data_IF_420950558031
#
_entry.id   IF_420950558031
#
_cell.length_a   1.000
_cell.length_b   1.000
_cell.length_c   1.000
_cell.angle_alpha   90.00
_cell.angle_beta   90.00
_cell.angle_gamma   90.00
#
_symmetry.space_group_name_H-M   'P 1'
#
loop_
_entity.id
_entity.type
_entity.pdbx_description
1 polymer ?
#
# COMPACT_ATOMS: atom_id res chain seq x y z
N UNK A 1 11.92 1.03 21.43
CA UNK A 1 11.40 2.33 21.33
C UNK A 1 10.06 2.39 22.60
N UNK A 2 10.70 3.58 23.49
CA UNK A 2 10.52 3.92 24.80
C UNK A 2 8.55 3.66 24.50
N UNK A 3 7.93 3.43 26.16
CA UNK A 3 6.08 3.17 26.45
C UNK A 3 5.74 4.81 26.76
N UNK A 4 6.10 5.57 25.71
CA UNK A 4 5.79 7.05 25.34
C UNK A 4 4.27 7.00 24.97
N UNK A 5 3.37 6.41 25.86
CA UNK A 5 1.69 5.89 24.95
C UNK A 5 1.05 6.66 25.91
N UNK A 6 1.21 7.31 26.67
CA UNK A 6 0.20 7.93 27.82
C UNK A 6 0.14 9.70 28.11
N UNK A 7 -1.08 10.09 27.91
CA UNK A 7 -1.23 11.62 27.57
C UNK A 7 0.24 12.35 28.90
N UNK A 8 0.61 12.59 28.71
CA UNK A 8 1.62 13.65 29.68
C UNK A 8 1.07 15.14 29.73
N UNK A 9 1.05 15.55 31.21
CA UNK A 9 1.39 17.24 31.27
C UNK A 9 2.39 17.73 30.90
N UNK A 10 2.72 19.45 30.52
CA UNK A 10 3.60 20.04 30.58
C UNK A 10 4.78 19.52 31.30
N UNK A 11 4.20 19.38 32.79
CA UNK A 11 5.18 19.37 33.80
C UNK A 11 5.82 17.70 33.79
N UNK A 12 5.20 16.46 33.04
CA UNK A 12 5.76 15.77 33.04
C UNK A 12 6.69 15.56 32.19
N UNK A 13 6.77 16.33 30.96
CA UNK A 13 7.56 16.55 30.12
C UNK A 13 9.21 16.81 29.56
N UNK A 14 8.59 18.47 31.01
CA UNK A 14 9.94 18.47 30.74
C UNK A 14 10.85 18.25 32.24
N UNK A 15 9.90 17.58 33.44
CA UNK A 15 10.62 17.05 34.41
C UNK A 15 11.87 16.53 34.46
N UNK A 16 11.96 15.40 32.99
CA UNK A 16 13.53 14.69 33.10
C UNK A 16 14.36 15.53 32.74
N UNK A 17 14.39 17.05 32.22
CA UNK A 17 15.04 18.25 31.37
C UNK A 17 14.89 19.55 32.71
N UNK A 18 14.67 19.05 34.12
CA UNK A 18 14.68 19.98 35.12
C UNK A 18 14.11 21.06 35.20
N UNK A 19 13.61 21.35 34.01
CA UNK A 19 12.45 22.74 33.67
C UNK A 19 11.41 22.89 34.59
N UNK A 20 11.68 24.27 35.29
CA UNK A 20 9.77 24.59 35.92
C UNK A 20 9.23 25.21 35.03
N UNK A 21 7.89 25.83 35.53
CA UNK A 21 6.71 26.72 34.60
C UNK A 21 7.75 28.48 34.58
N UNK A 22 8.10 28.50 34.62
CA UNK A 22 9.11 29.59 34.38
C UNK A 22 10.03 29.72 33.66
N UNK A 23 10.80 28.71 33.60
CA UNK A 23 11.65 28.71 32.82
C UNK A 23 11.22 28.41 31.53
N UNK A 24 9.89 27.47 31.51
CA UNK A 24 9.22 26.86 30.03
C UNK A 24 8.48 28.72 29.60
N UNK A 25 7.78 28.84 30.39
CA UNK A 25 7.42 30.63 29.86
C UNK A 25 8.59 31.31 29.47
N UNK A 26 9.47 31.42 30.35
CA UNK A 26 10.57 32.27 29.79
C UNK A 26 11.23 31.60 28.26
N UNK A 27 11.55 30.67 27.93
CA UNK A 27 11.68 29.87 26.96
C UNK A 27 10.83 30.15 25.76
N UNK A 28 9.39 29.39 25.99
CA UNK A 28 8.69 29.85 24.88
C UNK A 28 8.23 31.22 24.34
N UNK A 29 8.55 32.21 25.51
CA UNK A 29 7.80 33.70 25.48
C UNK A 29 6.12 33.89 25.46
N UNK A 30 5.60 32.73 26.20
CA UNK A 30 4.14 32.72 26.91
C UNK A 30 4.06 33.21 28.45
N UNK A 31 3.15 33.87 28.25
CA UNK A 31 2.77 34.28 30.01
C UNK A 31 2.71 32.87 30.55
N UNK A 32 3.36 33.29 31.65
CA UNK A 32 2.75 32.41 32.96
C UNK A 32 1.78 31.89 33.42
N UNK A 33 0.83 32.53 33.40
CA UNK A 33 -0.53 32.28 33.42
C UNK A 33 -1.05 31.31 32.08
N UNK A 34 -0.46 31.67 31.01
CA UNK A 34 -1.01 30.43 30.04
C UNK A 34 -0.35 29.02 30.10
N UNK A 35 1.14 29.14 30.99
CA UNK A 35 1.91 27.80 31.10
C UNK A 35 1.30 27.21 32.40
N UNK A 36 0.79 27.64 33.63
CA UNK A 36 0.18 27.35 34.05
C UNK A 36 -1.01 26.67 34.19
N UNK A 37 -2.09 27.23 33.16
CA UNK A 37 -3.25 26.35 32.76
C UNK A 37 -2.99 25.48 31.74
N UNK A 38 -1.84 25.25 31.39
CA UNK A 38 -1.40 24.09 30.70
C UNK A 38 -0.41 22.94 31.65
N UNK A 39 -0.05 23.32 32.62
CA UNK A 39 1.77 22.74 33.59
C UNK A 39 0.71 21.71 33.77
N UNK A 40 0.06 21.23 34.56
CA UNK A 40 -0.50 19.72 35.59
C UNK A 40 -2.16 19.19 34.28
N UNK A 41 -1.99 20.06 33.09
CA UNK A 41 -3.01 19.29 32.25
C UNK A 41 -2.63 18.46 31.20
N UNK A 42 -3.27 16.88 31.28
CA UNK A 42 -2.54 16.08 30.99
C UNK A 42 -3.32 16.23 28.82
N UNK A 43 -4.04 16.74 29.11
CA UNK A 43 -5.04 17.16 27.78
C UNK A 43 -4.70 18.25 27.31
N UNK A 44 -3.88 19.49 27.32
CA UNK A 44 -3.02 20.42 27.34
C UNK A 44 -3.19 20.80 25.65
N UNK A 45 -2.67 19.70 24.92
CA UNK A 45 -2.21 19.83 23.45
C UNK A 45 -4.21 20.25 22.46
N UNK A 46 -5.09 19.55 23.25
CA UNK A 46 -6.19 19.50 23.26
C UNK A 46 -6.79 21.32 22.73
N UNK A 47 -6.32 21.86 24.05
CA UNK A 47 -6.80 23.05 24.50
C UNK A 47 -5.81 24.44 23.93
N UNK A 48 -3.93 24.22 23.61
CA UNK A 48 -3.31 25.26 23.37
C UNK A 48 -3.58 25.84 22.01
N UNK A 49 -3.58 27.12 21.54
CA UNK A 49 -3.57 28.23 20.53
C UNK A 49 -2.55 27.35 19.23
N UNK A 50 -2.39 27.01 18.56
CA UNK A 50 -1.19 26.84 17.28
C UNK A 50 0.03 27.78 17.23
N UNK A 51 -0.11 28.77 17.70
CA UNK A 51 1.15 29.75 17.73
C UNK A 51 1.56 29.75 19.25
N UNK A 52 0.60 29.00 20.15
CA UNK A 52 1.49 29.11 21.47
C UNK A 52 1.98 27.54 21.24
N UNK A 53 1.22 26.74 20.68
CA UNK A 53 1.81 25.08 20.55
C UNK A 53 3.70 25.17 19.78
N UNK A 54 3.48 26.33 18.71
CA UNK A 54 4.76 26.23 17.98
C UNK A 54 5.68 26.76 18.47
N UNK A 55 5.21 27.52 19.80
CA UNK A 55 6.37 28.39 20.65
C UNK A 55 6.81 27.29 21.06
N UNK A 56 6.22 26.56 22.11
CA UNK A 56 6.15 25.41 22.65
C UNK A 56 7.34 24.46 22.03
N UNK A 57 6.88 24.25 20.89
CA UNK A 57 7.48 23.00 20.28
C UNK A 57 8.86 23.68 19.38
N UNK A 58 9.18 24.92 19.46
CA UNK A 58 10.27 25.48 18.89
C UNK A 58 11.75 25.87 20.07
N UNK A 59 11.23 26.04 20.85
CA UNK A 59 11.99 26.27 22.16
C UNK A 59 11.72 25.46 23.65
N UNK A 60 10.96 24.63 24.03
CA UNK A 60 11.14 23.52 24.73
C UNK A 60 11.32 22.60 24.40
N UNK A 61 12.44 21.93 24.59
CA UNK A 61 12.70 20.56 24.14
C UNK A 61 11.67 19.63 24.43
N UNK A 62 11.77 18.39 23.83
CA UNK A 62 10.79 17.28 24.01
C UNK A 62 9.45 17.20 23.56
N UNK A 63 8.66 18.50 23.51
CA UNK A 63 7.43 19.31 23.08
C UNK A 63 7.29 19.14 21.52
N UNK A 64 8.16 19.17 21.05
CA UNK A 64 7.87 18.63 19.66
C UNK A 64 7.33 17.25 19.35
N UNK A 65 8.44 16.09 19.65
CA UNK A 65 8.03 14.70 19.57
C UNK A 65 7.42 14.08 20.27
N UNK A 66 6.76 14.74 21.57
CA UNK A 66 5.71 14.57 22.23
C UNK A 66 4.35 14.75 21.37
N UNK A 67 4.75 16.22 20.92
CA UNK A 67 3.10 16.41 19.89
C UNK A 67 3.31 15.49 18.92
N UNK A 68 4.19 15.24 18.36
CA UNK A 68 4.12 14.63 17.28
C UNK A 68 3.82 13.08 17.76
N UNK A 69 3.97 12.49 18.35
CA UNK A 69 3.97 11.32 18.58
C UNK A 69 2.55 10.93 19.61
N UNK A 70 1.41 11.81 20.32
CA UNK A 70 0.30 12.46 20.39
C UNK A 70 -0.61 12.32 19.47
N UNK A 71 -0.01 13.26 18.75
CA UNK A 71 -0.94 13.23 17.33
C UNK A 71 -1.34 11.57 16.47
N UNK A 72 -0.21 11.21 16.33
CA UNK A 72 -0.50 9.83 15.42
C UNK A 72 -0.76 9.17 16.67
N UNK A 73 -0.93 8.91 17.88
CA UNK A 73 -1.81 8.39 18.92
C UNK A 73 -3.38 8.74 18.79
N UNK A 74 -3.74 9.99 19.05
CA UNK A 74 -5.35 10.28 18.89
C UNK A 74 -5.57 10.10 17.39
N UNK A 75 -5.09 10.33 16.69
CA UNK A 75 -5.71 9.33 15.22
C UNK A 75 -5.60 7.93 15.52
N UNK A 76 -4.95 7.08 16.04
CA UNK A 76 -4.98 5.97 15.84
C UNK A 76 -6.20 5.42 16.88
N UNK A 77 -6.71 6.18 17.87
CA UNK A 77 -7.48 6.09 18.89
C UNK A 77 -8.72 6.04 18.62
N UNK A 78 -8.73 7.16 17.74
CA UNK A 78 -9.93 7.33 17.22
C UNK A 78 -10.27 7.00 15.89
N UNK A 79 -9.18 6.42 15.27
CA UNK A 79 -9.54 5.33 13.71
C UNK A 79 -9.98 3.73 14.63
N UNK A 80 -9.50 3.56 15.42
CA UNK A 80 -10.14 2.32 16.00
C UNK A 80 -11.46 2.37 16.93
N UNK A 81 -12.09 3.50 17.41
CA UNK A 81 -13.15 3.45 17.77
C UNK A 81 -14.23 3.34 16.78
N UNK A 82 -13.96 4.64 15.81
CA UNK A 82 -14.75 4.92 14.37
C UNK A 82 -15.32 3.43 13.75
N UNK A 83 -13.87 2.60 13.76
CA UNK A 83 -14.04 0.98 13.32
C UNK A 83 -14.77 0.48 13.80
N UNK A 84 -14.23 -0.03 15.03
CA UNK A 84 -15.47 -0.70 15.93
C UNK A 84 -16.86 -0.01 15.90
N UNK A 85 -16.83 1.19 15.74
CA UNK A 85 -18.27 1.55 15.68
C UNK A 85 -18.93 1.52 14.18
N UNK A 86 -18.27 0.70 13.11
CA UNK A 86 -18.55 0.09 11.97
C UNK A 86 -18.71 -1.42 12.23
N UNK A 87 -18.56 -1.75 13.24
CA UNK A 87 -18.02 -3.40 13.62
C UNK A 87 -17.38 -3.93 13.18
N UNK A 88 -16.22 -3.17 12.84
CA UNK A 88 -14.47 -4.22 12.37
C UNK A 88 -14.04 -3.68 13.75
N UNK A 89 -13.06 -5.09 14.44
CA UNK A 89 -12.03 -4.78 15.52
C UNK A 89 -10.88 -4.89 15.42
N UNK A 90 -10.04 -4.01 15.77
CA UNK A 90 -8.59 -3.95 15.15
C UNK A 90 -7.91 -4.68 16.32
N UNK A 91 -6.56 -5.34 15.78
CA UNK A 91 -5.67 -5.62 16.83
C UNK A 91 -4.78 -4.96 17.23
N UNK A 92 -4.86 -4.37 18.54
CA UNK A 92 -4.09 -3.64 18.80
C UNK A 92 -2.38 -4.14 19.01
N UNK A 93 -2.15 -5.42 19.28
CA UNK A 93 -0.48 -5.70 19.44
C UNK A 93 -0.12 -6.26 17.45
N UNK A 94 -0.95 -6.57 17.09
CA UNK A 94 -0.58 -6.70 15.92
C UNK A 94 -0.60 -5.45 15.23
N UNK A 95 -1.34 -4.69 15.36
CA UNK A 95 -0.62 -2.91 14.67
C UNK A 95 0.00 -2.61 15.01
N UNK A 96 0.68 -2.76 16.47
CA UNK A 96 1.81 -1.83 17.29
C UNK A 96 3.23 -2.86 16.92
N UNK A 97 3.04 -4.28 16.45
CA UNK A 97 4.05 -4.79 16.25
C UNK A 97 4.41 -5.29 14.40
N UNK A 98 3.82 -4.69 13.76
CA UNK A 98 3.87 -4.89 12.79
C UNK A 98 4.82 -3.79 12.01
N UNK A 99 6.05 -5.05 11.06
CA UNK A 99 6.97 -3.93 10.65
C UNK A 99 6.47 -3.13 9.23
N UNK A 100 5.61 -3.20 9.25
CA UNK A 100 5.17 -1.78 8.15
C UNK A 100 5.33 -0.49 9.12
N UNK A 101 4.94 0.69 8.08
CA UNK A 101 5.25 2.03 8.53
C UNK A 101 3.87 2.34 9.57
N UNK A 102 3.62 2.75 10.34
CA UNK A 102 2.96 3.01 11.33
C UNK A 102 1.83 3.89 10.69
N UNK A 103 2.04 4.98 9.99
CA UNK A 103 1.29 5.91 8.81
C UNK A 103 0.83 5.27 7.51
N UNK A 104 1.51 4.21 7.26
CA UNK A 104 0.41 3.94 6.06
C UNK A 104 -0.38 2.89 6.57
N UNK A 105 -0.32 2.37 7.67
CA UNK A 105 -1.44 0.86 8.57
C UNK A 105 -2.54 2.44 9.27
N UNK A 106 -2.35 3.15 8.96
CA UNK A 106 -3.51 4.62 9.63
C UNK A 106 -4.07 5.02 8.59
N UNK A 107 -3.06 4.77 7.22
CA UNK A 107 -4.05 5.22 6.11
C UNK A 107 -4.47 4.46 5.78
N UNK A 108 -4.92 2.94 6.24
CA UNK A 108 -4.96 2.02 5.81
C UNK A 108 -6.65 2.15 6.31
N UNK A 109 -6.39 2.06 7.65
CA UNK A 109 -7.60 1.95 8.76
C UNK A 109 -8.34 3.19 8.46
N UNK A 110 -7.73 3.96 7.55
CA UNK A 110 -9.25 5.12 7.52
C UNK A 110 -9.71 4.85 5.90
N UNK A 111 -8.95 3.73 5.03
CA UNK A 111 -9.27 3.44 3.95
C UNK A 111 -10.36 2.49 4.48
N UNK A 112 -10.21 1.24 5.18
CA UNK A 112 -10.91 0.51 5.45
C UNK A 112 -12.42 1.09 6.28
N UNK A 113 -12.35 2.47 7.12
CA UNK A 113 -13.45 3.00 7.41
C UNK A 113 -14.25 3.69 6.57
N UNK A 114 -13.47 4.34 5.54
CA UNK A 114 -14.48 5.06 4.35
C UNK A 114 -14.71 3.94 3.21
N UNK A 115 -14.53 2.37 3.70
CA UNK A 115 -15.20 1.18 2.65
C UNK A 115 -16.35 0.53 3.98
N UNK A 116 -16.01 0.77 4.92
CA UNK A 116 -17.25 -0.06 5.51
C UNK A 116 -18.48 1.29 5.75
N UNK A 117 -18.11 2.08 6.08
CA UNK A 117 -19.38 3.38 5.46
C UNK A 117 -19.67 3.30 4.26
N UNK A 118 -19.40 2.49 3.32
CA UNK A 118 -19.95 2.49 2.12
C UNK A 118 -20.64 3.29 1.58
N UNK A 119 -19.82 4.68 1.08
CA UNK A 119 -19.92 5.66 0.37
C UNK A 119 -18.87 5.93 -1.05
N UNK A 120 -19.30 5.85 -2.05
CA UNK A 120 -19.01 5.92 -3.36
C UNK A 120 -19.05 7.11 -3.41
N UNK A 121 -18.12 7.76 -2.93
CA UNK A 121 -17.56 9.60 -3.09
C UNK A 121 -16.15 9.34 -3.50
N UNK A 122 -16.00 10.71 -4.41
CA UNK A 122 -14.75 11.21 -4.81
C UNK A 122 -13.73 11.57 -3.39
N UNK A 123 -14.00 11.39 -2.64
CA UNK A 123 -13.25 11.23 -0.78
C UNK A 123 -12.73 9.78 -1.03
N UNK A 124 -13.64 8.93 -0.66
CA UNK A 124 -13.41 7.41 -0.86
C UNK A 124 -12.57 7.14 -2.03
N UNK A 125 -12.69 7.34 -3.32
CA UNK A 125 -11.78 7.04 -4.41
C UNK A 125 -10.23 7.70 -4.03
N UNK A 126 -10.38 8.64 -3.51
CA UNK A 126 -9.29 9.38 -3.25
C UNK A 126 -7.96 8.76 -2.06
N UNK A 127 -8.59 8.22 -1.11
CA UNK A 127 -8.30 7.48 0.07
C UNK A 127 -8.04 5.99 -0.53
N UNK A 128 -8.48 5.27 -1.18
CA UNK A 128 -7.83 3.98 -1.74
C UNK A 128 -7.22 4.28 -3.21
N UNK A 129 -6.59 5.22 -3.89
CA UNK A 129 -6.30 5.34 -4.95
C UNK A 129 -4.34 5.66 -4.57
N UNK A 130 -4.31 6.46 -2.98
CA UNK A 130 -2.92 6.51 -2.29
C UNK A 130 -1.97 5.01 -2.18
N UNK A 131 -2.85 3.79 -2.53
CA UNK A 131 -2.80 2.42 -2.02
C UNK A 131 -1.90 1.98 -3.41
N UNK A 132 -1.61 2.86 -4.63
CA UNK A 132 -0.77 2.51 -5.39
C UNK A 132 0.66 3.03 -5.31
N UNK A 133 0.82 1.75 -4.99
CA UNK A 133 2.44 1.44 -4.51
C UNK A 133 2.79 0.53 -3.48
N UNK A 134 4.15 -0.28 -3.39
CA UNK A 134 4.73 -1.24 -2.61
C UNK A 134 3.85 -1.07 -1.01
N UNK A 135 4.72 -0.11 -0.78
CA UNK A 135 4.49 -0.11 0.76
C UNK A 135 3.21 0.01 1.43
N UNK A 136 2.78 1.48 0.28
CA UNK A 136 0.90 1.41 0.66
C UNK A 136 0.10 -0.10 0.76
N UNK A 137 0.21 -0.56 -0.71
CA UNK A 137 -0.29 -2.13 -0.69
C UNK A 137 0.01 -3.15 0.21
N UNK A 138 1.38 -2.89 0.49
CA UNK A 138 1.33 -3.86 1.92
C UNK A 138 0.41 -3.68 3.50
N UNK A 139 0.49 -2.36 3.31
CA UNK A 139 -0.69 -1.83 4.52
C UNK A 139 -1.83 -2.03 4.33
N UNK A 140 -2.51 -1.85 3.22
CA UNK A 140 -3.68 -2.28 3.15
C UNK A 140 -3.69 -3.76 2.69
N UNK A 141 -2.82 -4.72 2.49
CA UNK A 141 -3.48 -6.17 2.35
C UNK A 141 -3.15 -6.53 3.70
N UNK A 142 -2.83 -5.70 4.78
CA UNK A 142 -2.35 -6.19 6.19
C UNK A 142 -4.30 -6.18 6.56
N UNK A 143 -5.14 -5.49 6.10
CA UNK A 143 -6.17 -5.11 6.74
C UNK A 143 -7.13 -6.50 6.09
N UNK A 144 -7.16 -7.13 4.94
CA UNK A 144 -7.61 -8.23 4.41
C UNK A 144 -6.74 -9.87 4.57
N UNK A 145 -6.06 -9.63 5.13
CA UNK A 145 -5.43 -10.81 5.73
C UNK A 145 -5.95 -11.76 6.80
N UNK A 146 -6.19 -12.68 6.71
CA UNK A 146 -6.65 -13.86 7.42
C UNK A 146 -5.32 -14.75 8.07
N UNK A 147 -3.97 -14.20 7.81
CA UNK A 147 -3.14 -15.30 8.31
C UNK A 147 -2.60 -14.76 9.71
N UNK A 148 -2.29 -15.70 10.45
CA UNK A 148 -1.71 -15.24 11.90
C UNK A 148 -0.53 -14.06 11.92
N UNK A 149 -0.55 -13.40 12.48
CA UNK A 149 0.53 -12.36 12.01
C UNK A 149 0.76 -11.55 11.26
N UNK A 150 -0.10 -11.31 10.52
CA UNK A 150 -0.17 -10.62 9.14
C UNK A 150 -1.03 -9.79 8.98
N UNK A 151 -2.53 -10.03 9.53
CA UNK A 151 -3.63 -9.11 9.78
C UNK A 151 -3.60 -8.53 10.58
N UNK A 152 -3.97 -7.14 11.19
CA UNK A 152 -4.63 -5.66 11.72
C UNK A 152 -5.75 -6.33 12.54
N UNK A 153 -6.68 -6.80 11.73
CA UNK A 153 -8.05 -7.06 11.77
C UNK A 153 -8.41 -8.12 12.63
N UNK A 154 -8.96 -8.45 13.37
CA UNK A 154 -9.24 -9.76 14.02
C UNK A 154 -10.34 -10.37 13.33
N UNK A 155 -10.92 -9.96 12.82
CA UNK A 155 -11.63 -10.24 11.40
C UNK A 155 -11.95 -9.52 10.14
N UNK A 156 -11.26 -9.94 9.13
CA UNK A 156 -11.26 -8.93 7.62
C UNK A 156 -12.88 -9.09 6.96
N UNK A 157 -13.55 -10.15 7.01
CA UNK A 157 -14.75 -10.67 6.75
C UNK A 157 -15.82 -9.88 5.71
N UNK A 158 -16.06 -8.29 7.08
CA UNK A 158 -17.20 -7.55 7.02
C UNK A 158 -16.10 -6.53 6.11
N UNK A 159 -14.98 -5.91 6.27
CA UNK A 159 -14.74 -5.23 5.04
C UNK A 159 -14.41 -5.99 3.95
N UNK A 160 -14.12 -6.91 3.80
CA UNK A 160 -14.41 -7.94 2.55
C UNK A 160 -15.59 -7.85 1.56
N UNK A 161 -16.75 -8.22 2.23
CA UNK A 161 -18.09 -7.92 2.02
C UNK A 161 -18.60 -6.57 1.37
N UNK A 162 -17.98 -5.51 2.50
CA UNK A 162 -17.94 -3.98 2.02
C UNK A 162 -17.42 -3.97 1.20
N UNK A 163 -16.58 -4.13 0.90
CA UNK A 163 -15.30 -3.87 -0.43
C UNK A 163 -15.94 -4.86 -1.99
N UNK A 164 -16.85 -5.97 -1.90
CA UNK A 164 -17.50 -6.32 -3.00
C UNK A 164 -18.33 -5.73 -2.88
N UNK A 165 -19.38 -4.86 -2.18
CA UNK A 165 -20.46 -4.11 -2.30
C UNK A 165 -20.16 -2.64 -2.94
N UNK A 166 -18.66 -2.34 -2.60
CA UNK A 166 -18.58 -1.00 -3.03
C UNK A 166 -18.01 -1.14 -4.48
N UNK A 167 -17.44 -1.37 -5.31
CA UNK A 167 -16.46 -1.98 -6.57
C UNK A 167 -17.52 -2.02 -7.39
N UNK A 168 -18.59 -2.04 -7.31
CA UNK A 168 -19.80 -1.57 -8.49
C UNK A 168 -20.26 -0.50 -8.58
N UNK A 169 -20.45 0.04 -7.49
CA UNK A 169 -20.52 1.39 -7.22
C UNK A 169 -19.55 2.62 -7.37
N UNK A 170 -18.12 2.07 -7.21
CA UNK A 170 -17.33 3.18 -7.57
C UNK A 170 -17.20 2.55 -9.34
N UNK A 171 -17.45 1.75 -9.85
CA UNK A 171 -17.22 1.41 -11.52
C UNK A 171 -18.60 2.41 -11.74
N UNK A 172 -19.82 2.42 -11.08
CA UNK A 172 -20.59 3.49 -12.04
C UNK A 172 -20.21 4.85 -12.27
N UNK A 173 -19.23 5.53 -11.38
CA UNK A 173 -18.38 6.46 -10.91
C UNK A 173 -17.15 6.80 -11.12
N UNK A 174 -16.54 6.06 -12.61
CA UNK A 174 -15.45 5.88 -12.42
C UNK A 174 -15.09 7.11 -13.96
N UNK A 175 -15.51 8.38 -13.91
CA UNK A 175 -15.21 9.81 -14.55
C UNK A 175 -13.74 10.56 -13.92
N UNK A 176 -13.22 9.54 -13.11
CA UNK A 176 -11.75 10.27 -12.48
C UNK A 176 -10.69 9.05 -12.51
N UNK A 177 -9.49 9.43 -12.44
CA UNK A 177 -8.35 8.82 -12.01
C UNK A 177 -8.30 7.89 -11.07
N UNK A 178 -8.22 9.08 -9.89
CA UNK A 178 -8.58 8.59 -8.49
C UNK A 178 -9.66 7.27 -8.61
N UNK A 179 -10.69 7.51 -9.18
CA UNK A 179 -11.74 6.50 -9.42
C UNK A 179 -11.22 4.81 -10.17
N UNK A 180 -10.52 5.42 -10.70
CA UNK A 180 -10.25 4.12 -12.02
C UNK A 180 -9.09 3.54 -10.89
N UNK A 181 -7.89 4.08 -10.29
CA UNK A 181 -7.17 3.47 -9.30
C UNK A 181 -7.48 2.82 -8.40
N UNK A 182 -8.49 3.41 -7.83
CA UNK A 182 -9.69 3.10 -6.49
C UNK A 182 -10.26 1.50 -6.65
N UNK A 183 -10.49 1.88 -8.00
CA UNK A 183 -11.29 0.38 -8.23
C UNK A 183 -10.36 -0.47 -8.56
N UNK A 184 -9.39 0.06 -9.26
CA UNK A 184 -8.25 -1.42 -9.58
C UNK A 184 -7.29 -2.10 -8.35
N UNK A 185 -7.08 -1.06 -7.23
CA UNK A 185 -6.82 -1.45 -6.22
C UNK A 185 -7.53 -2.23 -5.53
N UNK A 186 -8.85 -2.01 -5.07
CA UNK A 186 -10.43 -3.05 -4.51
C UNK A 186 -10.29 -3.95 -4.83
N UNK A 187 -10.34 -4.31 -6.24
CA UNK A 187 -10.95 -5.57 -7.17
C UNK A 187 -9.36 -6.25 -6.92
N UNK A 188 -8.11 -6.14 -6.86
CA UNK A 188 -6.82 -6.58 -6.50
C UNK A 188 -6.71 -7.16 -5.26
N UNK A 189 -7.23 -6.13 -4.14
CA UNK A 189 -7.42 -6.75 -2.87
C UNK A 189 -8.60 -7.90 -2.53
N UNK A 190 -9.66 -7.52 -2.98
CA UNK A 190 -10.13 -9.01 -3.19
C UNK A 190 -10.15 -10.03 -3.46
N UNK A 191 -9.88 -9.57 -5.16
CA UNK A 191 -9.65 -11.26 -6.03
C UNK A 191 -8.27 -11.79 -5.08
N UNK A 192 -7.25 -11.27 -4.29
CA UNK A 192 -6.43 -11.73 -3.73
C UNK A 192 -6.92 -12.67 -2.37
N UNK A 193 -7.78 -12.10 -2.03
CA UNK A 193 -8.55 -12.86 -1.21
C UNK A 193 -9.37 -14.20 -1.42
N UNK A 194 -10.07 -13.82 -2.34
CA UNK A 194 -10.90 -15.39 -2.70
C UNK A 194 -10.43 -15.94 -3.76
N UNK A 195 -9.15 -15.82 -4.74
CA UNK A 195 -8.42 -16.76 -5.27
C UNK A 195 -9.34 -17.22 -6.74
N UNK A 196 -10.21 -16.39 -6.99
CA UNK A 196 -11.05 -16.60 -7.98
C UNK A 196 -11.58 -15.01 -9.07
N UNK A 197 -11.86 -15.08 -10.11
CA UNK A 197 -12.23 -14.19 -10.60
C UNK A 197 -13.83 -13.74 -10.15
N UNK A 198 -13.92 -12.72 -9.39
CA UNK A 198 -15.57 -12.73 -9.33
C UNK A 198 -16.34 -12.49 -10.27
N UNK A 199 -17.11 -12.74 -10.36
CA UNK A 199 -17.98 -12.38 -12.34
C UNK A 199 -18.90 -10.93 -11.80
N UNK A 200 -19.08 -10.81 -10.36
CA UNK A 200 -19.61 -9.64 -10.31
C UNK A 200 -18.93 -8.44 -10.47
N UNK A 201 -17.62 -8.24 -10.49
CA UNK A 201 -16.18 -7.98 -10.99
C UNK A 201 -15.97 -7.90 -12.50
N UNK A 202 -17.42 -8.59 -13.28
CA UNK A 202 -17.16 -8.14 -14.59
C UNK A 202 -17.20 -7.21 -15.12
N UNK A 203 -17.53 -6.32 -16.40
CA UNK A 203 -17.06 -4.94 -16.78
C UNK A 203 -17.57 -5.32 -18.37
N UNK A 204 -18.62 -4.27 -19.18
CA UNK A 204 -19.03 -3.99 -20.43
C UNK A 204 -18.47 -3.07 -21.06
N UNK A 205 -17.62 -2.63 -20.75
CA UNK A 205 -17.05 -1.01 -21.43
C UNK A 205 -15.69 -1.27 -22.24
N UNK A 206 -15.51 -1.30 -24.16
CA UNK A 206 -14.32 -1.70 -24.10
C UNK A 206 -13.49 0.19 -23.72
N UNK A 207 -12.17 -0.12 -23.00
CA UNK A 207 -10.61 1.05 -23.38
C UNK A 207 -9.62 0.51 -22.44
N UNK A 208 -9.04 1.36 -21.85
CA UNK A 208 -7.82 1.46 -21.16
C UNK A 208 -8.28 0.93 -19.69
N UNK A 209 -9.40 1.76 -19.38
CA UNK A 209 -9.85 1.41 -18.00
C UNK A 209 -10.02 0.11 -17.46
N UNK A 210 -11.05 -0.60 -18.87
CA UNK A 210 -11.11 -1.74 -18.21
C UNK A 210 -10.41 -2.63 -18.51
N UNK A 211 -9.26 -2.78 -18.94
CA UNK A 211 -7.86 -3.15 -19.26
C UNK A 211 -7.06 -3.35 -17.75
N UNK A 212 -7.65 -1.84 -17.45
CA UNK A 212 -6.43 -1.81 -15.96
C UNK A 212 -7.36 -2.40 -15.24
N UNK A 213 -8.34 -2.62 -14.81
CA UNK A 213 -9.34 -3.08 -14.06
C UNK A 213 -9.25 -4.42 -13.88
N UNK A 214 -8.96 -5.28 -15.16
CA UNK A 214 -9.11 -6.53 -15.75
C UNK A 214 -7.46 -7.09 -14.93
N UNK A 215 -6.96 -6.73 -15.21
CA UNK A 215 -4.93 -6.71 -14.42
C UNK A 215 -5.49 -6.41 -12.88
N UNK A 216 -5.93 -5.74 -12.55
CA UNK A 216 -6.03 -5.66 -11.10
C UNK A 216 -6.78 -7.13 -10.50
N UNK A 217 -7.75 -7.37 -10.92
CA UNK A 217 -8.48 -8.93 -10.64
C UNK A 217 -7.15 -10.30 -11.34
N UNK A 218 -6.97 -9.56 -11.97
CA UNK A 218 -6.31 -10.90 -12.53
C UNK A 218 -4.64 -11.56 -11.69
N UNK A 219 -4.23 -10.17 -11.79
CA UNK A 219 -3.12 -9.77 -10.93
C UNK A 219 -3.22 -10.59 -9.14
N UNK A 220 -4.33 -10.09 -8.67
CA UNK A 220 -4.63 -10.66 -7.47
C UNK A 220 -5.09 -12.24 -7.38
N UNK A 221 -5.88 -12.66 -7.98
CA UNK A 221 -6.18 -13.93 -8.44
C UNK A 221 -4.71 -15.12 -8.50
N UNK A 222 -4.12 -14.53 -9.48
CA UNK A 222 -2.57 -15.36 -9.62
C UNK A 222 -1.55 -14.99 -8.50
N UNK A 223 -1.58 -14.44 -7.45
CA UNK A 223 -0.83 -13.77 -6.19
C UNK A 223 -1.31 -15.06 -5.44
N UNK A 224 -2.45 -15.19 -5.32
CA UNK A 224 -2.90 -16.68 -4.44
C UNK A 224 -3.67 -17.68 -5.01
N UNK A 225 -3.87 -17.58 -6.22
CA UNK A 225 -3.95 -19.13 -6.88
C UNK A 225 -3.11 -19.41 -7.50
N UNK A 226 -2.45 -20.63 -7.65
CA UNK A 226 -1.69 -21.38 -8.65
C UNK A 226 -2.33 -21.90 -9.70
N UNK A 227 -2.97 -20.73 -11.01
CA UNK A 227 -4.46 -21.14 -12.18
C UNK A 227 -3.21 -20.51 -12.70
N UNK A 228 -2.27 -21.78 -12.91
CA UNK A 228 -1.37 -20.97 -14.71
C UNK A 228 -2.31 -21.07 -15.84
N UNK A 229 -3.55 -21.61 -16.00
CA UNK A 229 -4.57 -21.23 -17.39
C UNK A 229 -5.02 -20.09 -17.06
N UNK A 230 -5.27 -19.42 -15.87
CA UNK A 230 -5.65 -17.87 -15.79
C UNK A 230 -4.62 -17.05 -16.67
N UNK A 231 -2.80 -17.41 -15.94
CA UNK A 231 -1.86 -16.63 -16.92
C UNK A 231 -1.56 -17.00 -18.49
N UNK A 232 -1.98 -18.25 -18.33
CA UNK A 232 -1.97 -18.07 -20.13
C UNK A 232 -2.96 -17.62 -21.01
N UNK A 233 -4.13 -17.30 -20.22
CA UNK A 233 -5.64 -16.57 -20.86
C UNK A 233 -4.91 -15.38 -20.49
N UNK A 234 -4.23 -14.75 -19.57
CA UNK A 234 -3.85 -13.39 -19.76
C UNK A 234 -2.92 -12.70 -20.80
N UNK A 235 -2.01 -13.90 -20.64
CA UNK A 235 -0.85 -13.50 -21.76
C UNK A 235 -1.17 -13.41 -23.31
N UNK A 236 -2.22 -14.51 -23.36
CA UNK A 236 -2.57 -14.57 -24.88
C UNK A 236 -3.66 -13.17 -25.09
N UNK A 237 -4.54 -12.68 -23.72
CA UNK A 237 -5.12 -11.51 -24.32
C UNK A 237 -4.03 -10.17 -24.40
N UNK A 238 -2.88 -10.46 -24.12
CA UNK A 238 -1.89 -9.12 -23.89
C UNK A 238 -1.19 -9.22 -25.08
N UNK A 239 -0.59 -10.33 -25.94
CA UNK A 239 -0.54 -10.73 -27.12
C UNK A 239 -1.86 -10.00 -28.22
N UNK A 240 -2.33 -10.06 -28.13
CA UNK A 240 -4.06 -9.97 -29.17
C UNK A 240 -4.09 -8.31 -28.87
N UNK A 241 -4.09 -7.60 -27.89
CA UNK A 241 -4.31 -6.40 -27.18
C UNK A 241 -3.15 -5.51 -26.88
N UNK A 242 -2.45 -4.53 -27.95
CA UNK A 242 -1.39 -3.87 -27.88
C UNK A 242 -2.04 -2.90 -26.42
N UNK A 243 -2.85 -2.12 -26.15
CA UNK A 243 -3.08 -1.60 -25.11
C UNK A 243 -3.06 -1.95 -23.75
N UNK A 244 -3.55 -3.78 -23.94
CA UNK A 244 -3.22 -4.01 -22.47
C UNK A 244 -1.79 -4.18 -22.11
N UNK A 245 -1.12 -4.60 -23.01
CA UNK A 245 0.91 -4.84 -22.89
C UNK A 245 1.39 -3.12 -22.40
N UNK A 246 0.83 -3.00 -23.42
CA UNK A 246 1.28 -0.79 -22.45
C UNK A 246 0.88 -0.43 -21.30
N UNK A 247 -0.47 -0.80 -20.85
CA UNK A 247 -1.05 -0.90 -19.28
C UNK A 247 -0.13 -1.68 -18.90
N UNK A 248 0.33 -3.27 -18.49
CA UNK A 248 1.21 -3.72 -18.15
C UNK A 248 2.94 -3.12 -17.89
N UNK A 249 3.09 -2.81 -18.66
CA UNK A 249 4.44 -1.86 -19.02
C UNK A 249 4.55 -0.75 -18.01
N UNK A 250 3.39 0.29 -17.72
CA UNK A 250 3.18 1.40 -17.04
C UNK A 250 3.25 0.33 -15.49
N UNK A 251 2.30 -0.43 -15.31
CA UNK A 251 2.19 -0.24 -14.17
C UNK A 251 3.23 -0.82 -12.82
N UNK A 252 3.95 -1.79 -13.11
CA UNK A 252 5.20 -2.25 -12.14
C UNK A 252 5.84 -0.86 -11.91
N UNK A 253 6.25 0.04 -12.76
CA UNK A 253 7.34 1.22 -12.65
C UNK A 253 6.51 2.11 -11.82
N UNK A 254 5.36 2.48 -12.22
CA UNK A 254 4.82 3.41 -11.38
C UNK A 254 4.19 3.18 -10.05
N UNK A 255 4.02 1.67 -9.62
CA UNK A 255 3.60 1.44 -8.79
C UNK A 255 5.16 1.00 -7.89
N UNK A 256 6.16 0.75 -8.05
CA UNK A 256 7.59 0.95 -7.40
C UNK A 256 8.37 2.40 -7.50
N UNK A 257 7.68 3.25 -8.14
CA UNK A 257 7.92 4.65 -8.28
C UNK A 257 9.27 4.82 -9.09
N UNK A 258 9.53 3.85 -9.76
CA UNK A 258 10.67 4.55 -10.96
C UNK A 258 9.87 5.55 -12.04
N UNK A 259 8.55 5.13 -12.25
CA UNK A 259 7.91 6.13 -13.27
C UNK A 259 6.87 7.20 -12.67
N UNK A 260 6.66 8.03 -12.34
CA UNK A 260 5.43 9.07 -12.56
C UNK A 260 3.97 8.59 -12.57
N UNK A 261 2.65 8.19 -11.83
CA UNK A 261 1.63 7.72 -12.06
C UNK A 261 0.91 9.37 -12.87
N UNK A 262 0.54 8.72 -14.44
CA UNK A 262 -0.03 9.38 -15.33
C UNK A 262 -1.39 9.00 -15.89
N UNK A 263 -2.63 9.99 -16.01
CA UNK A 263 -4.01 9.03 -15.88
C UNK A 263 -3.97 8.96 -17.52
N UNK A 264 -3.15 8.92 -18.57
CA UNK A 264 -3.03 8.36 -19.87
C UNK A 264 -2.44 7.22 -19.93
N UNK A 265 -1.91 6.80 -18.69
CA UNK A 265 -1.22 5.21 -18.78
C UNK A 265 0.48 5.10 -19.65
N UNK A 266 0.72 6.41 -19.41
CA UNK A 266 2.36 6.78 -20.59
C UNK A 266 3.37 6.83 -19.74
N UNK A 267 4.44 6.09 -19.91
CA UNK A 267 5.92 6.68 -19.77
C UNK A 267 6.53 7.05 -20.40
N UNK A 268 7.89 7.66 -19.57
CA UNK A 268 9.02 8.47 -20.15
C UNK A 268 9.44 7.45 -21.14
N UNK A 269 10.09 7.59 -22.70
CA UNK A 269 10.99 7.17 -23.85
C UNK A 269 12.07 6.57 -23.16
N UNK A 270 12.73 7.08 -22.35
CA UNK A 270 13.61 6.58 -21.37
C UNK A 270 13.57 5.94 -19.97
N UNK A 271 13.95 5.57 -19.40
CA UNK A 271 13.11 4.73 -18.23
C UNK A 271 14.33 3.98 -17.50
N UNK A 272 14.80 4.34 -16.10
CA UNK A 272 15.46 3.15 -15.42
C UNK A 272 14.44 2.34 -14.92
N UNK A 273 14.57 0.78 -14.54
CA UNK A 273 13.76 0.08 -13.79
C UNK A 273 14.44 -0.20 -12.55
N UNK A 274 14.98 0.62 -11.66
CA UNK A 274 15.73 -0.13 -10.77
C UNK A 274 15.27 -0.62 -9.64
N UNK A 275 13.84 0.02 -9.54
CA UNK A 275 13.06 -0.17 -8.18
C UNK A 275 12.44 -1.22 -8.70
N UNK A 276 11.71 -0.75 -9.84
CA UNK A 276 11.49 -2.42 -10.29
C UNK A 276 11.83 -3.63 -10.37
N UNK A 277 13.23 -3.45 -10.40
CA UNK A 277 14.14 -4.88 -10.90
C UNK A 277 14.10 -5.53 -9.47
N UNK A 278 14.49 -4.41 -8.57
CA UNK A 278 14.75 -5.08 -7.00
C UNK A 278 12.71 -5.52 -6.91
N UNK A 279 11.85 -5.56 -6.87
CA UNK A 279 10.54 -5.96 -6.88
C UNK A 279 9.84 -7.08 -7.25
N UNK A 280 10.66 -7.33 -8.61
CA UNK A 280 10.38 -8.41 -9.64
C UNK A 280 11.43 -9.90 -9.35
N UNK A 281 12.60 -9.02 -8.90
CA UNK A 281 13.33 -10.45 -7.96
C UNK A 281 12.74 -10.35 -6.22
N UNK A 282 12.23 -9.79 -5.84
CA UNK A 282 11.27 -10.42 -4.27
C UNK A 282 10.51 -11.21 -4.71
N UNK A 283 9.23 -10.71 -5.87
CA UNK A 283 8.12 -11.67 -6.12
C UNK A 283 8.42 -12.71 -7.04
N UNK A 284 9.79 -13.17 -7.91
CA UNK A 284 10.20 -14.26 -7.95
C UNK A 284 10.37 -15.27 -6.80
N UNK A 285 10.94 -14.94 -5.60
CA UNK A 285 11.60 -15.22 -4.71
C UNK A 285 9.95 -16.02 -3.47
N UNK A 286 8.93 -15.06 -3.61
CA UNK A 286 7.82 -15.08 -2.84
C UNK A 286 6.83 -15.45 -3.59
N UNK A 287 6.46 -15.56 -5.01
CA UNK A 287 5.38 -16.21 -5.06
C UNK A 287 5.10 -17.52 -5.60
N UNK A 288 4.08 -17.59 -5.95
CA UNK A 288 3.74 -18.90 -6.84
C UNK A 288 3.74 -19.08 -7.76
N UNK A 289 4.25 -20.68 -8.31
CA UNK A 289 4.34 -20.88 -9.74
C UNK A 289 3.51 -20.20 -10.81
N UNK A 290 2.49 -20.16 -10.88
CA UNK A 290 1.26 -19.44 -11.75
C UNK A 290 2.01 -18.02 -11.83
N UNK A 291 2.37 -17.13 -10.76
CA UNK A 291 2.70 -16.14 -10.57
C UNK A 291 3.89 -15.71 -11.25
N UNK A 292 4.67 -16.67 -11.08
CA UNK A 292 6.08 -16.75 -11.56
C UNK A 292 6.06 -17.11 -13.23
N UNK A 293 5.16 -18.00 -13.62
CA UNK A 293 4.80 -18.09 -15.10
C UNK A 293 4.51 -16.90 -15.65
N UNK A 294 3.70 -16.24 -15.02
CA UNK A 294 3.29 -14.48 -15.70
C UNK A 294 4.69 -13.38 -15.58
N UNK A 295 5.07 -13.47 -14.67
CA UNK A 295 6.35 -12.62 -14.25
C UNK A 295 7.58 -13.26 -16.07
N UNK A 296 7.54 -14.48 -15.78
CA UNK A 296 8.58 -14.72 -17.17
C UNK A 296 8.02 -14.69 -18.71
N UNK A 297 6.71 -15.02 -18.60
CA UNK A 297 6.29 -15.29 -19.89
C UNK A 297 5.74 -13.52 -20.36
N UNK A 298 5.56 -12.82 -19.75
CA UNK A 298 4.70 -11.36 -19.65
C UNK A 298 5.42 -10.60 -19.15
N UNK A 299 5.60 -10.03 -18.08
CA UNK A 299 6.04 -8.64 -17.59
C UNK A 299 7.99 -8.28 -18.10
N UNK A 300 8.56 -9.79 -17.93
CA UNK A 300 9.90 -9.53 -17.53
C UNK A 300 10.40 -9.17 -19.12
N UNK A 301 9.95 -9.82 -20.21
CA UNK A 301 9.91 -9.60 -21.74
C UNK A 301 9.28 -8.21 -21.82
N UNK A 302 8.67 -7.77 -21.58
CA UNK A 302 7.59 -6.25 -21.68
C UNK A 302 8.98 -5.51 -21.11
N UNK A 303 9.13 -5.37 -19.72
CA UNK A 303 10.24 -4.88 -18.95
C UNK A 303 11.91 -4.37 -19.91
N UNK A 304 12.27 -5.20 -20.37
CA UNK A 304 13.03 -5.72 -20.91
C UNK A 304 13.36 -5.10 -22.33
N UNK A 305 12.41 -4.71 -23.04
CA UNK A 305 11.97 -3.74 -24.58
C UNK A 305 12.29 -2.21 -23.68
N UNK A 306 12.00 -2.06 -22.52
CA UNK A 306 11.74 -0.74 -21.73
C UNK A 306 13.26 -0.63 -21.74
N UNK A 307 13.96 -1.51 -20.85
CA UNK A 307 15.11 -1.19 -19.83
C UNK A 307 15.63 -2.44 -20.09
N UNK A 308 17.01 -2.62 -21.16
CA UNK A 308 17.29 -3.47 -21.72
C UNK A 308 18.42 -3.94 -20.37
N UNK A 309 19.08 -3.03 -19.57
CA UNK A 309 19.48 -3.72 -18.63
C UNK A 309 18.77 -3.81 -17.61
N UNK A 310 17.89 -4.44 -16.86
CA UNK A 310 16.77 -4.38 -16.23
C UNK A 310 17.10 -3.52 -14.73
N UNK A 311 17.33 -2.40 -15.01
CA UNK A 311 17.68 -1.90 -13.70
C UNK A 311 19.31 -2.06 -12.95
N UNK A 312 19.89 -2.74 -14.16
CA UNK A 312 21.40 -3.04 -14.13
C UNK A 312 21.39 -4.19 -13.14
N UNK A 313 20.22 -4.99 -13.35
CA UNK A 313 20.10 -6.79 -12.53
C UNK A 313 19.86 -7.40 -12.96
N UNK A 314 20.78 -7.37 -14.77
CA UNK A 314 21.04 -9.20 -15.05
C UNK A 314 20.62 -10.16 -14.54
N UNK A 315 22.18 -10.41 -13.89
CA UNK A 315 23.25 -11.16 -13.20
C UNK A 315 22.00 -11.83 -12.37
N UNK A 316 21.58 -10.81 -11.59
CA UNK A 316 20.55 -11.43 -10.20
C UNK A 316 19.00 -12.26 -11.01
N UNK A 317 18.81 -11.32 -11.84
CA UNK A 317 17.56 -11.94 -12.50
C UNK A 317 17.56 -13.47 -12.75
N UNK A 318 18.71 -13.36 -13.91
CA UNK A 318 19.09 -15.23 -14.32
C UNK A 318 19.50 -15.63 -13.37
N UNK A 319 20.14 -15.65 -11.97
CA UNK A 319 20.33 -16.29 -10.84
C UNK A 319 19.05 -16.54 -10.69
N UNK A 320 18.00 -15.34 -9.98
CA UNK A 320 16.88 -15.94 -9.29
C UNK A 320 16.13 -16.90 -10.19
N UNK A 321 16.07 -16.90 -11.35
CA UNK A 321 15.31 -17.28 -12.66
C UNK A 321 15.59 -18.81 -12.70
N UNK A 322 17.10 -18.97 -12.57
CA UNK A 322 17.64 -20.97 -12.73
C UNK A 322 17.23 -21.19 -11.36
N UNK A 323 17.45 -20.78 -9.95
CA UNK A 323 17.03 -21.21 -8.76
C UNK A 323 15.74 -21.63 -8.79
N UNK A 324 14.51 -20.75 -8.94
CA UNK A 324 13.48 -20.51 -8.74
C UNK A 324 12.85 -21.80 -10.20
N UNK A 325 13.21 -21.80 -11.07
CA UNK A 325 12.72 -22.57 -12.48
C UNK A 325 13.28 -23.88 -12.09
N UNK A 326 14.13 -24.19 -11.36
CA UNK A 326 14.48 -25.63 -11.01
C UNK A 326 13.58 -25.97 -9.70
N UNK A 327 12.85 -25.59 -8.69
CA UNK A 327 11.70 -25.70 -7.89
C UNK A 327 10.51 -25.98 -8.43
N UNK A 328 10.22 -25.30 -9.65
CA UNK A 328 8.91 -25.36 -10.35
C UNK A 328 8.45 -27.01 -10.90
N UNK A 329 7.17 -27.22 -10.54
CA UNK A 329 6.54 -28.58 -10.62
C UNK A 329 6.28 -28.78 -12.00
N UNK A 330 5.42 -27.54 -12.69
CA UNK A 330 4.92 -27.28 -14.04
C UNK A 330 6.35 -27.30 -15.37
N UNK A 331 6.17 -28.38 -15.94
CA UNK A 331 7.14 -28.82 -17.27
C UNK A 331 7.50 -27.15 -17.71
N UNK A 332 5.82 -26.68 -18.15
CA UNK A 332 6.21 -25.37 -19.23
C UNK A 332 6.72 -24.40 -18.41
N UNK A 333 6.55 -24.44 -17.07
CA UNK A 333 7.44 -23.12 -16.54
C UNK A 333 8.26 -23.40 -16.52
N UNK A 334 9.11 -24.23 -15.78
CA UNK A 334 10.44 -24.69 -16.31
C UNK A 334 11.24 -24.02 -17.42
N UNK A 335 9.84 -24.53 -18.81
CA UNK A 335 10.85 -24.30 -20.16
C UNK A 335 10.72 -23.01 -20.73
N UNK A 336 10.06 -22.29 -20.37
CA UNK A 336 9.73 -20.92 -20.31
C UNK A 336 10.69 -20.33 -19.40
N UNK A 337 10.99 -20.53 -18.08
CA UNK A 337 12.36 -19.19 -17.35
C UNK A 337 13.16 -20.17 -18.18
N UNK A 338 13.74 -21.33 -18.43
CA UNK A 338 14.89 -22.07 -19.50
C UNK A 338 14.54 -21.02 -20.26
N UNK A 339 13.87 -20.79 -21.41
CA UNK A 339 14.32 -19.94 -22.93
C UNK A 339 13.86 -18.95 -22.50
N UNK A 340 14.31 -18.23 -21.23
CA UNK A 340 14.22 -16.91 -20.84
C UNK A 340 15.25 -16.09 -20.31
N UNK A 341 15.70 -17.14 -19.67
CA UNK A 341 16.93 -17.34 -18.81
C UNK A 341 18.70 -17.26 -20.12
N UNK A 342 18.26 -18.33 -20.86
CA UNK A 342 18.92 -18.44 -22.26
C UNK A 342 19.30 -16.74 -23.28
N UNK A 343 17.78 -16.38 -23.56
CA UNK A 343 18.12 -15.22 -23.91
C UNK A 343 18.65 -13.84 -22.91
N UNK A 344 18.51 -13.98 -21.78
CA UNK A 344 19.32 -13.32 -20.98
C UNK A 344 20.81 -13.10 -20.27
N UNK A 345 21.25 -14.38 -20.75
CA UNK A 345 22.71 -14.95 -21.17
C UNK A 345 23.49 -14.56 -22.31
N UNK A 346 22.56 -14.10 -23.18
CA UNK A 346 22.88 -13.57 -24.71
C UNK A 346 23.03 -11.73 -24.44
N UNK A 347 22.21 -11.63 -23.29
CA UNK A 347 22.42 -9.94 -23.17
C UNK A 347 23.24 -9.41 -22.47
N UNK A 348 23.45 -10.29 -21.03
CA UNK A 348 24.57 -9.95 -20.45
C UNK A 348 26.22 -10.26 -20.88
#
# INVERSE_FOLDING_TARGET
MTADGEPKSLSDITRDMGLNMSDVAAFSGLDESTIFRLWDNAEWLDRVSGRSLQSLMSSVPGIAEYSMAHAVRKRRDGLVADLHGEGLTVDLEALQNSTVAQQHLLNALEAGLHIMRGQATQKTSSFIARFWGREQDTALEALYSTEAGKGILTDPRKLFDSSIDLAPRLNRKTYSFHSILALNILTHQVSKVTGALEADLGFEVPGRQTAFMMRGVVMGSLISSNDFDLAERYRQELDATPVYAALEEWSFPTYTRDGRISSDFTLPSSLSLRNTATEVLREIAVYNDAYLYYLVSTYIPLALKRDPAFGGRLPELVQALELRGVDCRDRRIRQTCNMLVRRLKGLA
#
